data_IF_767475257723
#
_entry.id   IF_767475257723
#
_cell.length_a   1.000
_cell.length_b   1.000
_cell.length_c   1.000
_cell.angle_alpha   90.00
_cell.angle_beta   90.00
_cell.angle_gamma   90.00
#
_symmetry.space_group_name_H-M   'P 1'
#
loop_
_entity.id
_entity.type
_entity.pdbx_description
1 polymer ?
#
# COMPACT_ATOMS: atom_id res chain seq x y z
N UNK A 1 -26.79 -2.88 25.54
CA UNK A 1 -26.40 -2.73 24.26
C UNK A 1 -25.14 -2.36 24.09
N UNK A 2 -23.94 -3.41 23.68
CA UNK A 2 -22.80 -3.79 23.28
C UNK A 2 -21.83 -2.54 23.29
N UNK A 3 -20.80 -2.30 24.26
CA UNK A 3 -19.65 -1.64 24.09
C UNK A 3 -18.48 -2.06 24.13
N UNK A 4 -18.41 -3.23 23.50
CA UNK A 4 -17.39 -4.50 22.67
C UNK A 4 -16.97 -4.31 21.17
N UNK A 5 -17.70 -3.45 20.89
CA UNK A 5 -17.65 -3.21 19.44
C UNK A 5 -16.63 -1.93 18.90
N UNK A 6 -16.27 -1.09 19.76
CA UNK A 6 -15.94 -0.02 19.76
C UNK A 6 -14.36 -0.16 19.94
N UNK A 7 -13.44 -0.98 20.51
CA UNK A 7 -12.31 -1.82 20.61
C UNK A 7 -11.71 -1.97 19.60
N UNK A 8 -12.58 -3.02 18.47
CA UNK A 8 -12.77 -3.64 17.65
C UNK A 8 -12.53 -3.14 16.41
N UNK A 9 -12.94 -1.70 16.74
CA UNK A 9 -12.89 0.22 15.46
C UNK A 9 -11.75 0.35 14.87
N UNK A 10 -11.12 0.74 16.48
CA UNK A 10 -10.17 1.35 16.75
C UNK A 10 -8.91 0.32 16.15
N UNK A 11 -8.42 -0.80 16.42
CA UNK A 11 -7.89 -1.43 15.90
C UNK A 11 -7.56 -1.98 14.55
N UNK A 12 -8.68 -1.72 13.68
CA UNK A 12 -8.37 -1.34 12.01
C UNK A 12 -7.83 0.05 11.61
N UNK A 13 -7.90 1.27 12.50
CA UNK A 13 -7.41 2.57 12.32
C UNK A 13 -5.94 2.22 12.19
N UNK A 14 -5.14 1.41 13.12
CA UNK A 14 -3.84 1.09 13.10
C UNK A 14 -2.85 1.07 11.71
N UNK A 15 -3.86 -0.63 11.89
CA UNK A 15 -3.20 -0.80 10.71
C UNK A 15 -3.98 -0.08 8.94
N UNK A 16 -4.68 0.68 9.11
CA UNK A 16 -5.30 1.68 8.00
C UNK A 16 -3.89 2.64 7.90
N UNK A 17 -3.75 3.15 9.13
CA UNK A 17 -2.43 4.38 9.53
C UNK A 17 -1.27 3.59 8.16
N UNK A 18 -0.62 2.62 8.77
CA UNK A 18 -0.02 1.87 8.38
C UNK A 18 0.04 1.19 7.10
N UNK A 19 -1.17 0.72 6.31
CA UNK A 19 -1.54 0.96 4.63
C UNK A 19 -0.73 2.15 4.34
N UNK A 20 -1.26 3.40 4.77
CA UNK A 20 -1.11 4.98 4.10
C UNK A 20 0.46 5.38 4.23
N UNK A 21 0.95 4.64 5.11
CA UNK A 21 2.10 4.74 5.56
C UNK A 21 3.21 4.44 4.56
N UNK A 22 2.74 2.87 4.65
CA UNK A 22 4.03 1.94 3.36
C UNK A 22 3.34 3.22 1.46
N UNK A 23 2.05 2.91 1.79
CA UNK A 23 1.73 3.48 0.06
C UNK A 23 2.64 4.74 -0.40
N UNK A 24 2.67 5.83 1.14
CA UNK A 24 3.33 6.92 0.81
C UNK A 24 4.87 6.59 0.61
N UNK A 25 5.64 5.73 1.24
CA UNK A 25 6.84 5.28 1.58
C UNK A 25 7.09 4.92 -0.01
N UNK A 26 6.69 4.03 -0.76
CA UNK A 26 6.94 4.15 -2.68
C UNK A 26 6.13 5.33 -3.40
N UNK A 27 5.86 5.96 -3.04
CA UNK A 27 5.18 6.80 -3.69
C UNK A 27 3.95 6.90 -4.25
N UNK A 28 2.99 6.55 -3.61
CA UNK A 28 2.04 6.79 -3.79
C UNK A 28 1.03 7.59 -3.51
N UNK A 29 1.77 8.76 -3.09
CA UNK A 29 0.80 10.02 -2.24
C UNK A 29 0.05 10.38 -2.89
N UNK A 30 -0.13 10.89 -4.76
CA UNK A 30 -1.05 11.14 -5.26
C UNK A 30 -2.16 10.52 -5.41
N UNK A 31 -2.21 8.88 -5.48
CA UNK A 31 -3.38 8.18 -5.00
C UNK A 31 -3.91 8.14 -3.79
N UNK A 32 -3.11 8.98 -2.56
CA UNK A 32 -3.83 8.94 -1.42
C UNK A 32 -4.44 10.42 -1.33
N UNK A 33 -4.10 11.49 -2.33
CA UNK A 33 -4.73 12.78 -2.43
C UNK A 33 -5.88 12.46 -2.85
N UNK A 34 -5.24 11.74 -4.01
CA UNK A 34 -7.07 11.23 -5.20
C UNK A 34 -7.90 10.65 -4.77
N UNK A 35 -8.19 9.87 -3.40
CA UNK A 35 -8.59 9.25 -2.79
C UNK A 35 -9.32 9.56 -2.18
N UNK A 36 -8.99 10.89 -1.33
CA UNK A 36 -9.31 11.85 -0.18
C UNK A 36 -8.79 10.97 1.13
N UNK A 37 -7.62 10.16 0.77
CA UNK A 37 -7.95 8.80 1.94
C UNK A 37 -7.09 10.07 3.50
N UNK A 38 -6.14 10.83 2.28
CA UNK A 38 -5.44 11.83 3.62
C UNK A 38 -6.23 12.60 4.78
N UNK A 39 -7.32 12.58 5.01
CA UNK A 39 -8.31 13.45 5.57
C UNK A 39 -8.42 12.59 6.84
N UNK A 40 -8.43 10.89 6.60
CA UNK A 40 -8.56 10.33 7.70
C UNK A 40 -7.41 9.94 8.20
N UNK A 41 -6.17 10.51 7.49
CA UNK A 41 -4.71 10.07 8.27
C UNK A 41 -3.95 11.61 8.71
N UNK A 42 -4.62 12.30 8.95
CA UNK A 42 -4.77 13.73 9.39
C UNK A 42 -3.59 13.55 11.00
N UNK A 43 -4.11 12.32 12.35
CA UNK A 43 -3.38 11.86 13.27
C UNK A 43 -1.96 11.51 13.05
N UNK A 44 -0.87 11.23 11.73
CA UNK A 44 0.23 11.27 11.89
C UNK A 44 1.19 12.30 10.81
N UNK A 45 0.48 13.03 11.07
CA UNK A 45 0.97 14.14 9.80
C UNK A 45 1.94 14.80 10.82
N UNK A 46 2.49 14.78 11.40
CA UNK A 46 3.87 15.67 11.36
C UNK A 46 4.92 14.62 11.33
N UNK A 47 4.86 13.74 10.68
CA UNK A 47 6.56 12.49 10.16
C UNK A 47 6.28 12.98 9.08
N UNK A 48 5.59 13.67 7.90
CA UNK A 48 5.37 13.60 6.74
C UNK A 48 5.54 14.50 5.68
N UNK A 49 5.61 15.51 5.92
CA UNK A 49 5.93 16.72 5.63
C UNK A 49 7.21 16.94 5.48
N UNK A 50 7.97 16.48 6.09
CA UNK A 50 9.59 16.44 6.09
C UNK A 50 10.40 15.65 4.94
N UNK A 51 9.77 15.08 4.11
CA UNK A 51 9.43 14.27 2.60
C UNK A 51 9.41 15.08 1.33
N UNK A 52 9.70 16.65 1.83
CA UNK A 52 9.25 17.23 0.85
C UNK A 52 9.93 17.35 -0.65
N UNK A 53 11.11 17.04 -0.53
CA UNK A 53 11.57 17.28 -1.92
C UNK A 53 12.47 15.92 -2.56
N UNK A 54 12.35 14.45 -2.53
CA UNK A 54 12.86 13.57 -3.51
C UNK A 54 11.90 12.31 -3.02
N UNK A 55 11.44 11.96 -4.33
CA UNK A 55 10.35 10.16 -4.62
C UNK A 55 11.65 9.87 -3.82
N UNK A 56 11.28 8.71 -2.69
CA UNK A 56 12.30 8.19 -1.90
C UNK A 56 13.06 7.49 -2.70
N UNK A 57 13.90 6.52 -2.58
CA UNK A 57 15.01 5.60 -3.52
C UNK A 57 13.77 4.71 -4.93
N UNK A 58 12.71 4.24 -4.45
CA UNK A 58 11.66 3.76 -5.11
C UNK A 58 10.86 4.99 -6.04
N UNK A 59 11.27 5.89 -6.21
CA UNK A 59 10.16 6.76 -7.31
C UNK A 59 10.95 6.79 -8.71
N UNK A 60 12.16 5.77 -9.50
CA UNK A 60 12.81 6.17 -10.33
C UNK A 60 11.80 4.87 -10.48
N UNK A 61 11.67 3.92 -9.86
CA UNK A 61 11.27 2.41 -10.03
C UNK A 61 10.16 2.40 -10.88
N UNK A 62 9.78 1.32 -11.87
CA UNK A 62 8.41 1.39 -12.73
C UNK A 62 7.26 1.12 -11.93
N UNK A 63 6.54 1.65 -11.85
CA UNK A 63 4.66 1.30 -10.97
C UNK A 63 4.50 0.05 -10.47
N UNK A 64 5.05 -0.86 -11.81
CA UNK A 64 4.72 -2.34 -11.64
C UNK A 64 5.33 -2.82 -10.24
N UNK A 65 6.92 -2.57 -10.49
CA UNK A 65 7.84 -2.73 -9.26
C UNK A 65 7.32 -2.21 -7.94
N UNK A 66 7.27 -1.12 -7.80
CA UNK A 66 6.52 -0.02 -6.45
C UNK A 66 5.19 -1.16 -5.99
N UNK A 67 4.41 -1.23 -6.84
CA UNK A 67 3.43 -1.73 -6.29
C UNK A 67 3.47 -3.02 -5.89
N UNK A 68 4.37 -4.20 -6.19
CA UNK A 68 5.05 -5.37 -5.68
C UNK A 68 5.66 -5.22 -4.45
N UNK A 69 6.28 -4.24 -4.37
CA UNK A 69 7.12 -3.79 -3.19
C UNK A 69 6.07 -3.05 -2.06
N UNK A 70 5.17 -2.31 -1.99
CA UNK A 70 4.17 -2.50 -1.42
C UNK A 70 3.24 -3.33 -0.77
N UNK A 71 3.22 -4.51 -1.91
CA UNK A 71 2.65 -5.89 -1.11
C UNK A 71 3.07 -6.26 -0.44
N UNK A 72 4.76 -7.00 -0.56
CA UNK A 72 5.25 -7.43 0.03
C UNK A 72 5.19 -6.89 1.31
N UNK A 73 6.08 -5.59 1.55
CA UNK A 73 6.16 -4.87 2.90
C UNK A 73 3.99 -4.61 3.89
N UNK A 74 3.29 -4.47 3.24
CA UNK A 74 2.02 -4.76 3.69
C UNK A 74 1.81 -5.91 4.32
N UNK A 75 2.67 -6.96 3.71
CA UNK A 75 2.38 -8.55 4.59
C UNK A 75 1.57 -9.44 4.04
N UNK A 76 1.64 -10.80 4.66
CA UNK A 76 1.01 -11.99 3.76
C UNK A 76 -0.15 -11.61 3.25
N UNK A 77 -1.16 -11.05 3.66
CA UNK A 77 -2.66 -10.90 3.02
C UNK A 77 -2.56 -9.99 1.69
N UNK A 78 -1.91 -9.14 1.56
CA UNK A 78 -1.38 -8.53 0.14
C UNK A 78 -0.89 -9.48 -0.62
N UNK A 79 -0.10 -9.84 -0.15
CA UNK A 79 0.84 -10.80 -0.73
C UNK A 79 0.17 -11.61 -1.69
N UNK A 80 -0.74 -12.31 -0.98
CA UNK A 80 -1.60 -12.92 -1.36
C UNK A 80 -2.52 -12.56 -2.77
N UNK A 81 -3.09 -11.53 -2.29
CA UNK A 81 -3.55 -10.89 -3.49
C UNK A 81 -2.84 -9.84 -4.53
N UNK A 82 -1.53 -10.20 -4.43
CA UNK A 82 -0.95 -10.09 -5.67
C UNK A 82 -0.41 -11.47 -6.52
N UNK A 83 -0.71 -12.02 -5.98
CA UNK A 83 -0.86 -13.63 -6.64
C UNK A 83 -1.27 -14.06 -7.24
N UNK A 84 -3.07 -13.66 -6.63
CA UNK A 84 -4.64 -13.59 -7.22
C UNK A 84 -4.13 -12.90 -8.31
N UNK A 85 -4.07 -11.26 -8.73
CA UNK A 85 -3.56 -10.56 -9.96
C UNK A 85 -2.83 -11.07 -10.75
N UNK A 86 -1.56 -11.61 -10.12
CA UNK A 86 -0.63 -12.10 -11.13
C UNK A 86 -1.31 -13.12 -12.47
N UNK A 87 -2.34 -13.85 -12.14
CA UNK A 87 -3.06 -15.16 -12.47
C UNK A 87 -3.91 -14.78 -13.44
N UNK A 88 -3.70 -13.65 -13.36
CA UNK A 88 -5.32 -13.04 -14.07
C UNK A 88 -5.19 -11.12 -14.98
N UNK A 89 -4.26 -11.82 -15.72
CA UNK A 89 -3.50 -10.92 -16.88
C UNK A 89 -4.69 -9.91 -17.64
N UNK A 90 -5.80 -11.00 -17.50
CA UNK A 90 -6.94 -9.76 -18.06
C UNK A 90 -7.88 -8.77 -17.49
N UNK A 91 -7.37 -8.63 -16.33
CA UNK A 91 -7.86 -7.61 -14.97
C UNK A 91 -6.09 -6.64 -15.08
N UNK A 92 -5.40 -6.92 -15.61
CA UNK A 92 -4.02 -5.60 -15.49
C UNK A 92 -3.61 -5.99 -16.44
N UNK A 93 -2.35 -4.76 -16.74
CA UNK A 93 -1.24 -4.89 -17.79
C UNK A 93 -0.44 -6.05 -18.02
N UNK A 94 0.62 -6.45 -18.93
CA UNK A 94 1.06 -7.80 -19.17
C UNK A 94 2.20 -7.46 -18.33
N UNK A 95 2.29 -6.52 -18.05
CA UNK A 95 4.13 -6.08 -17.54
C UNK A 95 3.67 -6.19 -15.88
N UNK A 96 2.67 -5.94 -15.22
CA UNK A 96 2.39 -5.89 -13.78
C UNK A 96 1.87 -7.57 -13.38
N UNK A 97 1.25 -8.36 -14.34
CA UNK A 97 1.26 -9.28 -14.23
C UNK A 97 2.54 -10.07 -14.04
N UNK A 98 3.35 -9.89 -14.85
CA UNK A 98 4.84 -10.70 -15.19
C UNK A 98 5.60 -9.93 -13.57
N UNK A 99 5.61 -8.96 -13.15
CA UNK A 99 6.13 -8.24 -11.41
C UNK A 99 5.80 -8.78 -11.27
N UNK A 100 3.92 -8.87 -10.74
CA UNK A 100 3.43 -9.77 -9.70
C UNK A 100 3.74 -11.20 -9.41
N UNK A 101 3.99 -12.45 -10.47
CA UNK A 101 4.40 -13.37 -10.27
C UNK A 101 5.58 -13.45 -9.23
N UNK A 102 6.63 -12.48 -9.15
CA UNK A 102 7.68 -12.62 -8.49
C UNK A 102 7.38 -12.70 -7.08
N UNK A 103 6.40 -12.54 -7.01
CA UNK A 103 5.54 -12.78 -5.54
C UNK A 103 5.45 -13.94 -4.99
N UNK A 104 5.57 -15.14 -5.85
CA UNK A 104 5.71 -16.46 -5.49
C UNK A 104 6.82 -16.92 -5.04
N UNK A 105 7.97 -16.36 -5.75
CA UNK A 105 9.28 -16.44 -5.66
C UNK A 105 10.24 -16.77 -4.25
N UNK A 106 9.55 -15.82 -3.71
CA UNK A 106 9.98 -15.42 -2.07
C UNK A 106 9.43 -16.10 -1.30
N UNK A 107 8.99 -17.29 -1.33
CA UNK A 107 8.50 -18.32 0.22
C UNK A 107 9.66 -19.15 0.69
#
# INVERSE_FOLDING_TARGET
>A
MKITSIKKTIRNTKRFAEIIKVLSKFGFRQLIQDTGLHRFYESSKDELDTASDSAGPAGHLPNAVRVRMVLEELGPTFVKLGQILSIRPDLIPPEWAQELKQLQDNC
#
